data_IF_339516404910
#
_entry.id   IF_339516404910
#
_cell.length_a   1.000
_cell.length_b   1.000
_cell.length_c   1.000
_cell.angle_alpha   90.00
_cell.angle_beta   90.00
_cell.angle_gamma   90.00
#
_symmetry.space_group_name_H-M   'P 1'
#
loop_
_entity.id
_entity.type
_entity.pdbx_description
1 polymer ?
#
# COMPACT_ATOMS: atom_id res chain seq x y z
N UNK A 1 -8.44 24.67 -4.76
CA UNK A 1 -6.98 24.19 -6.01
C UNK A 1 -5.77 23.47 -4.82
N UNK A 2 -5.77 22.39 -4.39
CA UNK A 2 -4.83 21.53 -3.43
C UNK A 2 -3.70 21.51 -4.34
N UNK A 3 -2.52 22.59 -3.59
CA UNK A 3 -0.93 22.34 -4.02
C UNK A 3 -0.46 20.93 -3.43
N UNK A 4 -0.37 20.06 -4.32
CA UNK A 4 0.19 18.17 -3.96
C UNK A 4 1.99 18.46 -3.48
N UNK A 5 1.59 17.75 -2.44
CA UNK A 5 3.84 17.86 -2.17
C UNK A 5 3.80 16.49 -3.49
N UNK A 6 4.93 16.08 -3.95
CA UNK A 6 5.22 15.52 -4.44
C UNK A 6 5.72 13.91 -3.81
N UNK A 7 5.57 12.82 -4.21
CA UNK A 7 5.71 11.63 -3.40
C UNK A 7 7.43 11.92 -3.47
N UNK A 8 8.30 11.90 -2.82
CA UNK A 8 9.91 11.70 -3.02
C UNK A 8 9.94 10.46 -3.37
N UNK A 9 11.42 11.41 -4.34
CA UNK A 9 12.03 10.07 -5.69
C UNK A 9 12.36 9.02 -5.13
N UNK A 10 12.76 8.28 -4.05
CA UNK A 10 12.82 6.89 -2.84
C UNK A 10 11.44 6.41 -2.65
N UNK A 11 10.72 7.13 -2.51
CA UNK A 11 9.36 6.38 -2.21
C UNK A 11 8.58 6.01 -3.38
N UNK A 12 8.96 6.39 -4.74
CA UNK A 12 8.43 6.13 -6.17
C UNK A 12 9.27 5.13 -6.76
N UNK A 13 10.59 5.32 -6.44
CA UNK A 13 11.68 3.93 -7.14
C UNK A 13 11.13 2.84 -6.11
N UNK A 14 11.40 2.70 -4.91
CA UNK A 14 10.26 1.53 -4.14
C UNK A 14 9.10 1.26 -4.69
N UNK A 15 8.33 1.91 -4.67
CA UNK A 15 7.09 1.20 -5.55
C UNK A 15 7.40 0.61 -6.57
N UNK A 16 8.22 1.31 -7.66
CA UNK A 16 8.31 0.67 -8.70
C UNK A 16 8.78 -0.76 -8.77
N UNK A 17 9.98 -0.70 -7.89
CA UNK A 17 10.61 -1.54 -7.41
C UNK A 17 9.70 -2.92 -7.08
N UNK A 18 8.79 -2.63 -6.21
CA UNK A 18 7.60 -3.88 -5.56
C UNK A 18 6.41 -3.95 -6.41
N UNK A 19 6.78 -3.41 -7.34
CA UNK A 19 5.21 -3.77 -8.38
C UNK A 19 5.57 -4.58 -9.31
N UNK A 20 7.03 -4.48 -10.02
CA UNK A 20 7.69 -4.82 -10.77
C UNK A 20 7.76 -6.61 -10.43
N UNK A 21 8.53 -6.07 -8.82
CA UNK A 21 8.83 -7.80 -8.72
C UNK A 21 7.77 -8.90 -8.11
N UNK A 22 6.77 -8.19 -7.66
CA UNK A 22 5.47 -8.86 -8.14
C UNK A 22 4.51 -9.00 -8.98
N UNK A 23 5.56 -8.69 -10.35
CA UNK A 23 4.31 -8.80 -11.83
C UNK A 23 3.33 -7.99 -11.86
N UNK A 24 2.81 -7.03 -11.33
CA UNK A 24 1.62 -6.18 -11.00
C UNK A 24 1.74 -4.85 -11.17
N UNK A 25 2.70 -4.26 -11.68
CA UNK A 25 3.19 -3.39 -12.89
C UNK A 25 2.39 -2.82 -14.00
N UNK A 26 1.87 -4.12 -14.26
CA UNK A 26 0.91 -4.21 -15.97
C UNK A 26 -0.51 -4.02 -15.13
N UNK A 27 -0.79 -4.28 -13.83
CA UNK A 27 -2.21 -4.78 -13.84
C UNK A 27 -2.47 -3.84 -12.82
N UNK A 28 -1.72 -2.99 -12.10
CA UNK A 28 -1.85 -2.07 -11.16
C UNK A 28 -0.99 -0.49 -11.11
N UNK A 29 -1.73 0.31 -11.09
CA UNK A 29 -1.42 1.84 -11.17
C UNK A 29 -1.50 2.13 -9.41
N UNK A 30 -0.48 3.05 -8.74
CA UNK A 30 -0.26 3.52 -7.43
C UNK A 30 -0.90 4.59 -7.78
N UNK A 31 -2.35 4.97 -7.01
CA UNK A 31 -3.16 5.94 -7.06
C UNK A 31 -2.79 7.10 -6.06
N UNK A 32 -2.11 6.62 -4.87
CA UNK A 32 -2.17 7.59 -3.59
C UNK A 32 -1.10 6.81 -2.80
N UNK A 33 -0.26 7.44 -2.09
CA UNK A 33 0.87 7.24 -1.02
C UNK A 33 -0.14 7.30 0.20
N UNK A 34 -0.43 6.68 1.13
CA UNK A 34 -1.43 6.89 2.42
C UNK A 34 -0.35 7.17 3.73
N UNK A 35 0.55 6.28 3.57
CA UNK A 35 1.27 6.22 4.72
C UNK A 35 2.71 5.71 4.63
N UNK A 36 3.74 6.27 4.85
CA UNK A 36 5.07 6.64 4.58
C UNK A 36 5.69 6.64 6.32
N UNK A 37 6.49 5.81 6.56
CA UNK A 37 7.15 5.48 7.76
C UNK A 37 8.46 4.86 7.68
N UNK A 38 9.50 4.41 8.56
CA UNK A 38 10.79 4.47 8.77
C UNK A 38 11.09 3.05 8.56
N UNK A 39 9.73 2.49 8.65
CA UNK A 39 9.90 0.97 8.11
C UNK A 39 8.74 0.21 7.79
N UNK A 40 8.07 0.98 7.22
CA UNK A 40 6.96 0.58 5.57
C UNK A 40 6.44 1.67 5.39
N UNK A 41 5.52 1.63 4.19
CA UNK A 41 4.80 2.46 3.43
C UNK A 41 4.10 1.84 3.23
N UNK A 42 2.49 2.67 2.58
CA UNK A 42 1.31 1.90 2.28
C UNK A 42 0.49 2.70 1.11
N UNK A 43 0.49 2.03 0.02
CA UNK A 43 -0.61 2.74 -1.10
C UNK A 43 -1.70 2.25 -1.36
N UNK A 44 -2.60 2.90 -1.99
CA UNK A 44 -3.67 2.91 -2.23
C UNK A 44 -3.71 2.31 -3.87
N UNK A 45 -3.61 1.03 -4.14
CA UNK A 45 -3.57 0.37 -6.05
C UNK A 45 -5.33 0.62 -6.63
N UNK A 46 -5.29 1.22 -7.59
CA UNK A 46 -6.44 0.44 -8.61
C UNK A 46 -5.44 -0.39 -9.92
N UNK A 47 -6.90 -0.94 -10.40
CA UNK A 47 -6.82 -1.76 -11.33
C UNK A 47 -6.58 -0.97 -12.58
N UNK A 48 -5.33 -0.87 -13.83
CA UNK A 48 -5.80 0.06 -15.06
C UNK A 48 -7.18 -0.20 -15.91
N UNK A 49 -7.08 -1.77 -15.82
CA UNK A 49 -8.31 -2.03 -17.05
C UNK A 49 -9.41 -2.49 -16.26
N UNK A 50 -10.06 -1.98 -14.81
CA UNK A 50 -11.60 -2.19 -14.71
C UNK A 50 -11.79 -0.93 -13.86
N UNK A 51 -12.50 0.42 -13.90
CA UNK A 51 -12.79 1.28 -13.73
C UNK A 51 -14.08 0.78 -12.34
N UNK A 52 -14.11 -0.25 -12.08
CA UNK A 52 -14.87 -0.77 -10.29
C UNK A 52 -13.79 -2.01 -10.20
N UNK A 53 -13.11 -1.92 -10.13
CA UNK A 53 -12.22 -2.45 -9.12
C UNK A 53 -12.09 -2.18 -7.90
N UNK A 54 -12.04 -3.40 -7.07
CA UNK A 54 -11.92 -3.18 -5.76
C UNK A 54 -10.78 -2.73 -6.04
N UNK A 55 -10.66 -1.36 -4.73
CA UNK A 55 -9.22 -0.73 -4.65
C UNK A 55 -8.30 -1.67 -3.51
N UNK A 56 -7.22 -1.92 -4.04
CA UNK A 56 -5.88 -2.78 -3.23
C UNK A 56 -5.48 -2.44 -2.26
N UNK A 57 -4.43 -2.38 -1.22
CA UNK A 57 -3.56 -1.61 -0.96
C UNK A 57 -2.51 -2.59 -0.94
N UNK A 58 -1.63 -1.88 -0.83
CA UNK A 58 -0.14 -2.30 -0.75
C UNK A 58 0.84 -1.99 0.43
N UNK A 59 0.92 -2.54 0.77
CA UNK A 59 2.25 -2.53 2.23
C UNK A 59 3.63 -2.70 1.38
N UNK A 60 4.07 -2.01 1.31
CA UNK A 60 6.49 -2.02 1.73
C UNK A 60 6.73 -2.34 2.41
N UNK A 61 7.25 -3.13 2.97
CA UNK A 61 8.67 -3.39 4.73
C UNK A 61 9.45 -2.55 3.95
N UNK A 62 10.29 -2.00 4.64
CA UNK A 62 11.56 -1.32 3.89
C UNK A 62 12.53 -1.62 5.38
N UNK A 63 12.68 -2.00 6.33
CA UNK A 63 13.32 -2.84 7.65
C UNK A 63 14.81 -2.22 7.29
N UNK A 64 15.16 -1.87 8.46
CA UNK A 64 16.83 -1.53 8.51
C UNK A 64 17.52 -2.98 8.27
N UNK A 65 18.29 -3.23 7.33
CA UNK A 65 19.13 -4.29 6.68
C UNK A 65 18.64 -5.83 6.49
N UNK A 66 17.58 -5.21 5.75
CA UNK A 66 16.38 -6.09 4.80
C UNK A 66 16.29 -5.79 3.87
N UNK A 67 16.11 -7.21 2.62
CA UNK A 67 15.19 -6.19 1.42
C UNK A 67 13.89 -6.40 1.81
N UNK A 68 13.38 -4.94 0.82
CA UNK A 68 12.07 -4.48 1.02
C UNK A 68 11.36 -5.90 0.78
N UNK A 69 10.14 -5.98 1.29
CA UNK A 69 9.04 -6.69 0.73
C UNK A 69 7.80 -6.10 0.57
N UNK A 70 7.23 -6.72 -0.10
CA UNK A 70 5.60 -5.52 -0.49
C UNK A 70 4.36 -6.71 -0.47
N UNK A 71 3.54 -6.30 0.11
CA UNK A 71 2.32 -7.11 0.53
C UNK A 71 1.11 -7.06 -0.20
N UNK A 72 0.09 -7.29 -0.80
CA UNK A 72 -1.34 -6.90 -1.04
C UNK A 72 -2.17 -7.79 0.02
N UNK A 73 -2.53 -6.39 0.82
CA UNK A 73 -3.58 -6.40 1.71
C UNK A 73 -5.33 -6.49 1.22
N UNK A 74 -5.48 -7.35 1.61
CA UNK A 74 -7.14 -7.36 1.30
C UNK A 74 -8.02 -6.37 1.88
N UNK A 75 -8.07 -5.21 1.22
CA UNK A 75 -9.45 -4.33 1.85
C UNK A 75 -10.88 -4.14 1.28
N UNK A 76 -11.82 -4.34 2.08
CA UNK A 76 -13.05 -3.98 1.41
C UNK A 76 -13.76 -2.57 1.26
N UNK A 77 -13.27 -1.63 0.31
CA UNK A 77 -13.93 -0.49 0.71
C UNK A 77 -15.27 -0.36 0.14
N UNK A 78 -16.52 -0.02 1.06
CA UNK A 78 -17.53 -0.02 1.26
C UNK A 78 -17.47 1.62 -0.32
N UNK A 79 -18.41 1.54 -0.85
CA UNK A 79 -18.39 2.77 -2.19
C UNK A 79 -18.82 4.45 -1.84
N UNK A 80 -19.73 4.08 -0.30
CA UNK A 80 -19.93 5.57 0.21
C UNK A 80 -18.91 5.40 1.37
N UNK A 81 -17.91 4.86 1.77
CA UNK A 81 -16.90 5.30 2.87
C UNK A 81 -16.69 6.30 3.15
N UNK A 82 -16.52 7.26 4.16
CA UNK A 82 -15.79 8.41 4.52
C UNK A 82 -14.79 8.41 4.55
N UNK A 83 -13.60 9.23 4.42
CA UNK A 83 -12.40 9.34 4.24
C UNK A 83 -11.61 8.73 5.57
N UNK A 84 -12.42 8.88 6.81
CA UNK A 84 -11.87 8.65 7.83
C UNK A 84 -12.49 6.67 8.39
N UNK A 85 -13.30 6.48 7.58
CA UNK A 85 -13.42 5.05 7.80
C UNK A 85 -12.47 4.19 6.51
N UNK A 86 -12.63 4.93 5.23
CA UNK A 86 -11.48 3.83 4.75
C UNK A 86 -10.07 4.16 5.23
N UNK A 87 -9.79 5.28 6.36
CA UNK A 87 -7.95 5.04 6.68
C UNK A 87 -7.90 4.13 7.95
N UNK A 88 -9.30 3.74 8.55
CA UNK A 88 -9.85 2.58 9.93
C UNK A 88 -9.38 0.83 9.03
N UNK A 89 -10.37 1.20 7.70
CA UNK A 89 -10.14 0.04 7.26
C UNK A 89 -8.33 -0.12 7.04
N UNK A 90 -7.83 0.56 6.70
CA UNK A 90 -6.26 0.54 5.67
C UNK A 90 -5.36 0.34 7.19
N UNK A 91 -5.70 0.84 8.33
CA UNK A 91 -4.94 0.72 9.51
C UNK A 91 -5.02 -0.39 10.09
N UNK A 92 -6.51 -0.97 9.95
CA UNK A 92 -6.90 -1.93 10.47
C UNK A 92 -6.64 -3.36 9.90
N UNK A 93 -6.24 -3.62 8.09
CA UNK A 93 -5.74 -4.03 7.09
C UNK A 93 -4.21 -4.44 8.02
N UNK A 94 -3.73 -3.23 7.97
CA UNK A 94 -1.99 -3.03 8.24
C UNK A 94 -1.52 -3.84 9.32
N UNK A 95 -2.29 -3.60 10.59
CA UNK A 95 -2.02 -3.89 12.05
C UNK A 95 -2.72 -5.92 11.68
N UNK A 96 -3.49 -6.03 11.02
CA UNK A 96 -3.72 -7.62 11.17
C UNK A 96 -2.59 -8.34 10.25
N UNK A 97 -2.08 -7.59 9.46
CA UNK A 97 -1.16 -8.52 8.67
C UNK A 97 0.22 -8.18 9.81
N UNK A 98 0.48 -7.41 10.61
CA UNK A 98 1.82 -7.42 11.33
C UNK A 98 1.42 -8.33 12.61
N UNK A 99 0.02 -7.98 12.86
CA UNK A 99 -0.50 -9.32 14.22
C UNK A 99 -0.55 -11.20 13.80
N UNK A 100 -0.41 -11.10 12.32
CA UNK A 100 -0.27 -12.16 11.84
C UNK A 100 1.29 -12.92 11.82
N UNK A 101 1.89 -11.86 11.40
CA UNK A 101 3.89 -11.99 11.63
C UNK A 101 4.05 -11.86 12.95
N UNK A 102 3.78 -11.75 14.21
CA UNK A 102 4.02 -11.78 15.42
C UNK A 102 5.17 -13.45 15.67
N UNK A 103 4.82 -14.49 14.53
CA UNK A 103 5.02 -15.34 15.00
C UNK A 103 6.62 -15.58 14.64
N UNK A 104 7.37 -14.43 13.95
CA UNK A 104 8.61 -14.20 13.07
C UNK A 104 9.77 -14.11 14.14
N UNK A 105 9.41 -13.60 15.43
CA UNK A 105 10.05 -13.04 16.85
C UNK A 105 10.26 -14.07 18.01
N UNK A 106 9.39 -15.50 18.12
CA UNK A 106 9.86 -16.32 18.94
C UNK A 106 10.64 -17.86 18.68
#
# INVERSE_FOLDING_TARGET
>A
MIRMSPVSGKSENRLKHALEARGLDNKYSAVKLIMDTSLYSVYLLSENEKPKAEDKILLIEHLPAQESSAHLLPVRFKKTSSKKETMQEIVAAVNAHFAQNEHYLS
#
